data_IF_832883484754
#
_entry.id   IF_832883484754
#
_cell.length_a   1.000
_cell.length_b   1.000
_cell.length_c   1.000
_cell.angle_alpha   90.00
_cell.angle_beta   90.00
_cell.angle_gamma   90.00
#
_symmetry.space_group_name_H-M   'P 1'
#
loop_
_entity.id
_entity.type
_entity.pdbx_description
1 polymer ?
#
# COMPACT_ATOMS: atom_id res chain seq x y z
N UNK A 1 -67.57 -11.20 -21.62
CA UNK A 1 -67.11 -11.00 -20.12
C UNK A 1 -66.37 -12.71 -19.98
N UNK A 2 -65.25 -12.33 -20.11
CA UNK A 2 -64.48 -13.62 -19.13
C UNK A 2 -63.26 -12.58 -18.30
N UNK A 3 -63.65 -12.46 -17.01
CA UNK A 3 -62.19 -11.78 -16.22
C UNK A 3 -61.22 -13.01 -15.66
N UNK A 4 -60.05 -13.06 -15.40
CA UNK A 4 -59.02 -14.10 -14.34
C UNK A 4 -59.08 -15.66 -15.08
N UNK A 5 -57.90 -15.73 -14.46
CA UNK A 5 -56.67 -15.99 -13.61
C UNK A 5 -55.70 -16.75 -14.38
N UNK A 6 -54.15 -16.29 -14.29
CA UNK A 6 -53.25 -17.33 -14.54
C UNK A 6 -52.23 -16.69 -13.93
N UNK A 7 -52.22 -16.79 -12.60
CA UNK A 7 -50.70 -17.21 -11.48
C UNK A 7 -51.09 -18.71 -10.74
N UNK A 8 -50.80 -19.64 -10.90
CA UNK A 8 -50.51 -20.60 -9.96
C UNK A 8 -49.16 -21.78 -10.34
N UNK A 9 -48.31 -21.39 -10.22
CA UNK A 9 -46.98 -21.49 -10.56
C UNK A 9 -46.73 -21.75 -9.13
N UNK A 10 -46.66 -22.79 -8.26
CA UNK A 10 -45.53 -23.32 -7.63
C UNK A 10 -45.05 -22.92 -5.92
N UNK A 11 -45.86 -22.78 -5.45
CA UNK A 11 -45.57 -22.85 -3.51
C UNK A 11 -45.29 -24.22 -3.56
N UNK A 12 -43.93 -24.25 -3.44
CA UNK A 12 -43.89 -26.04 -2.93
C UNK A 12 -41.87 -26.69 -3.62
N UNK A 13 -40.95 -25.87 -2.52
CA UNK A 13 -39.70 -26.53 -2.45
C UNK A 13 -39.24 -25.22 -1.53
N UNK A 14 -40.01 -25.62 -0.48
CA UNK A 14 -39.14 -25.61 0.99
C UNK A 14 -39.74 -26.72 1.87
N UNK A 15 -38.59 -27.40 1.51
CA UNK A 15 -37.89 -28.22 2.44
C UNK A 15 -37.02 -29.79 1.82
N UNK A 16 -35.72 -29.77 2.65
CA UNK A 16 -34.74 -30.76 2.09
C UNK A 16 -33.47 -30.25 0.73
N UNK A 17 -32.43 -29.60 1.15
CA UNK A 17 -31.66 -29.62 1.45
C UNK A 17 -30.98 -29.05 2.28
N UNK A 18 -30.73 -29.24 3.73
CA UNK A 18 -29.79 -28.60 4.48
C UNK A 18 -28.39 -29.74 4.03
N UNK A 19 -27.63 -29.51 3.35
CA UNK A 19 -26.20 -29.62 3.52
C UNK A 19 -25.72 -28.88 3.87
N UNK A 20 -24.96 -28.91 4.85
CA UNK A 20 -23.69 -28.25 5.56
C UNK A 20 -23.43 -28.03 4.14
N UNK A 21 -23.15 -27.19 3.74
CA UNK A 21 -22.08 -26.58 2.85
C UNK A 21 -20.78 -26.81 3.43
N UNK A 22 -19.94 -27.25 2.61
CA UNK A 22 -18.49 -27.29 3.85
C UNK A 22 -17.93 -25.92 3.82
N UNK A 23 -17.63 -25.68 4.48
CA UNK A 23 -16.72 -24.40 4.97
C UNK A 23 -16.56 -23.53 4.18
N UNK A 24 -15.62 -23.93 3.11
CA UNK A 24 -14.91 -23.39 2.10
C UNK A 24 -16.23 -22.48 1.32
N UNK A 25 -17.40 -23.03 1.24
CA UNK A 25 -18.48 -22.50 0.39
C UNK A 25 -19.36 -21.28 0.91
N UNK A 26 -19.18 -21.13 2.19
CA UNK A 26 -19.58 -20.41 3.05
C UNK A 26 -19.20 -19.02 2.45
N UNK A 27 -17.94 -18.95 2.81
CA UNK A 27 -17.49 -17.35 2.64
C UNK A 27 -16.94 -17.18 1.37
N UNK A 28 -17.18 -16.33 1.07
CA UNK A 28 -16.41 -15.90 -0.63
C UNK A 28 -15.66 -14.19 -0.64
N UNK A 29 -14.98 -14.33 -1.11
CA UNK A 29 -13.68 -12.92 -1.61
C UNK A 29 -14.49 -12.65 -2.89
N UNK A 30 -14.92 -10.64 -2.24
CA UNK A 30 -15.27 -10.00 -3.23
C UNK A 30 -14.45 -8.72 -3.41
N UNK A 31 -13.58 -8.32 -4.08
CA UNK A 31 -13.01 -7.07 -4.01
C UNK A 31 -11.95 -7.16 -2.37
N UNK A 32 -12.61 -6.25 -1.59
CA UNK A 32 -11.22 -5.98 -0.19
C UNK A 32 -12.35 -6.29 0.70
N UNK A 33 -13.13 -7.23 0.72
CA UNK A 33 -13.76 -7.99 1.60
C UNK A 33 -14.39 -9.43 1.52
N UNK A 34 -14.50 -10.06 2.66
CA UNK A 34 -15.25 -11.42 2.52
C UNK A 34 -16.27 -11.48 3.39
N UNK A 35 -17.16 -12.09 2.19
CA UNK A 35 -18.62 -11.90 2.32
C UNK A 35 -19.42 -13.59 2.59
N UNK A 36 -20.13 -13.72 3.87
CA UNK A 36 -20.65 -14.74 4.40
C UNK A 36 -21.78 -14.90 3.69
N UNK A 37 -22.05 -15.95 2.67
CA UNK A 37 -23.28 -16.13 1.54
C UNK A 37 -24.35 -16.51 2.20
N UNK A 38 -24.41 -17.25 3.50
CA UNK A 38 -25.78 -17.44 4.47
C UNK A 38 -26.26 -16.36 5.08
N UNK A 39 -25.51 -15.19 5.72
CA UNK A 39 -25.65 -14.11 6.42
C UNK A 39 -26.22 -12.75 5.78
N UNK A 40 -25.19 -13.11 4.58
CA UNK A 40 -24.73 -11.42 3.83
C UNK A 40 -23.67 -10.63 4.39
N UNK A 41 -23.14 -10.67 5.63
CA UNK A 41 -22.20 -9.91 6.43
C UNK A 41 -21.05 -10.00 5.55
N UNK A 42 -21.01 -8.59 5.57
CA UNK A 42 -19.65 -8.66 4.68
C UNK A 42 -18.17 -8.04 5.75
N UNK A 43 -16.93 -8.76 6.17
CA UNK A 43 -15.99 -8.66 6.50
C UNK A 43 -15.23 -8.03 5.73
N UNK A 44 -14.63 -6.72 6.69
CA UNK A 44 -13.48 -6.07 5.95
C UNK A 44 -12.31 -5.73 7.26
N UNK A 45 -11.19 -6.14 7.17
CA UNK A 45 -10.11 -5.99 7.91
C UNK A 45 -9.93 -4.97 7.95
N UNK A 46 -9.22 -3.89 9.39
CA UNK A 46 -8.57 -3.05 9.59
C UNK A 46 -7.35 -2.83 9.28
N UNK A 47 -6.74 -1.68 9.42
CA UNK A 47 -5.22 -1.01 8.82
C UNK A 47 -3.86 -2.48 9.84
N UNK A 48 -4.73 -2.43 10.83
CA UNK A 48 -3.87 -2.83 12.60
C UNK A 48 -3.72 -4.45 12.15
N UNK A 49 -4.30 -5.23 10.80
CA UNK A 49 -4.43 -6.59 10.95
C UNK A 49 -4.78 -7.65 11.83
N UNK A 50 -5.56 -7.00 12.87
CA UNK A 50 -5.81 -7.03 14.28
C UNK A 50 -7.27 -7.41 14.94
N UNK A 51 -7.87 -6.34 13.72
CA UNK A 51 -9.28 -6.35 14.16
C UNK A 51 -10.14 -6.96 12.41
N UNK A 52 -11.36 -7.04 12.12
CA UNK A 52 -12.06 -6.97 11.37
C UNK A 52 -13.68 -6.56 12.02
N UNK A 53 -13.66 -5.36 10.70
CA UNK A 53 -14.81 -4.70 10.60
C UNK A 53 -15.86 -5.27 9.90
N UNK A 54 -17.03 -6.05 10.72
CA UNK A 54 -18.44 -6.70 10.61
C UNK A 54 -19.20 -4.95 9.88
N UNK A 55 -19.57 -5.54 8.35
CA UNK A 55 -20.89 -4.50 8.06
C UNK A 55 -21.90 -5.69 7.76
N UNK A 56 -23.23 -5.82 8.53
CA UNK A 56 -24.45 -6.52 8.77
C UNK A 56 -25.23 -6.16 7.13
N UNK A 57 -26.20 -6.99 6.86
CA UNK A 57 -27.14 -7.10 5.81
C UNK A 57 -28.08 -5.49 6.43
N UNK A 58 -28.40 -4.90 7.84
CA UNK A 58 -28.91 -3.99 7.69
C UNK A 58 -28.29 -2.68 7.72
N UNK A 59 -27.13 -2.83 7.45
CA UNK A 59 -25.93 -1.67 7.80
C UNK A 59 -25.58 -1.28 9.07
N UNK A 60 -25.74 -2.06 10.26
CA UNK A 60 -25.43 -2.10 11.14
C UNK A 60 -23.93 -2.10 10.80
N UNK A 61 -22.43 -1.84 12.09
CA UNK A 61 -21.40 -2.26 11.58
C UNK A 61 -20.72 -2.64 13.03
N UNK A 62 -19.72 -3.98 13.90
CA UNK A 62 -19.24 -4.07 14.91
C UNK A 62 -17.82 -4.27 14.11
N UNK A 63 -17.10 -4.12 15.42
CA UNK A 63 -15.26 -4.45 15.36
C UNK A 63 -15.06 -5.84 16.00
N UNK A 64 -14.61 -6.61 15.61
CA UNK A 64 -14.39 -7.77 16.42
C UNK A 64 -12.36 -8.03 15.93
N UNK A 65 -12.35 -9.01 16.88
CA UNK A 65 -10.77 -8.98 16.82
C UNK A 65 -10.60 -10.79 16.07
N UNK A 66 -9.93 -10.29 14.62
CA UNK A 66 -9.63 -11.68 13.93
C UNK A 66 -9.85 -13.06 14.46
N UNK A 67 -9.26 -13.40 15.26
CA UNK A 67 -9.25 -14.81 16.06
C UNK A 67 -10.86 -15.62 16.45
N UNK A 68 -11.77 -13.87 16.73
CA UNK A 68 -12.95 -14.36 16.65
C UNK A 68 -13.94 -14.28 15.48
N UNK A 69 -13.61 -13.92 14.67
CA UNK A 69 -14.09 -13.96 12.81
C UNK A 69 -14.87 -15.51 12.77
N UNK A 70 -15.42 -15.81 11.85
CA UNK A 70 -16.16 -16.87 11.73
C UNK A 70 -15.29 -17.62 10.65
N UNK A 71 -14.79 -17.13 9.94
CA UNK A 71 -13.85 -17.57 8.95
C UNK A 71 -12.37 -18.00 9.20
N UNK A 72 -12.03 -17.40 10.61
CA UNK A 72 -10.40 -17.43 10.67
C UNK A 72 -10.26 -18.99 10.98
N UNK A 73 -9.29 -19.18 10.67
CA UNK A 73 -8.59 -20.83 10.50
C UNK A 73 -9.34 -21.93 9.50
N UNK A 74 -9.73 -20.61 8.62
CA UNK A 74 -10.19 -21.59 7.20
C UNK A 74 -9.08 -21.05 6.20
N UNK A 75 -9.10 -21.63 5.02
CA UNK A 75 -8.54 -21.50 3.84
C UNK A 75 -8.32 -19.87 3.44
N UNK A 76 -10.01 -19.46 3.32
CA UNK A 76 -10.52 -18.41 3.04
C UNK A 76 -10.11 -17.15 3.82
N UNK A 77 -9.72 -17.55 5.30
CA UNK A 77 -9.19 -16.72 6.24
C UNK A 77 -7.56 -16.48 5.87
N UNK A 78 -6.59 -17.49 5.36
CA UNK A 78 -5.25 -17.20 4.70
C UNK A 78 -5.34 -16.75 3.29
N UNK A 79 -5.99 -17.32 2.48
CA UNK A 79 -6.18 -16.40 0.98
C UNK A 79 -6.72 -14.68 1.59
N UNK A 80 -7.23 -14.70 1.93
CA UNK A 80 -7.74 -13.08 2.74
C UNK A 80 -6.53 -12.38 2.94
N UNK A 81 -5.90 -12.85 4.12
CA UNK A 81 -4.79 -12.83 4.77
C UNK A 81 -3.43 -12.00 4.03
N UNK A 82 -2.98 -13.00 3.25
CA UNK A 82 -2.15 -13.09 2.33
C UNK A 82 -2.39 -12.01 1.12
N UNK A 83 -3.50 -11.94 0.42
CA UNK A 83 -3.82 -10.51 -0.46
C UNK A 83 -3.93 -9.14 0.22
N UNK A 84 -4.15 -9.27 1.95
CA UNK A 84 -3.86 -7.88 2.21
C UNK A 84 -2.79 -7.04 2.51
N UNK A 85 -1.85 -8.46 2.91
CA UNK A 85 -0.44 -8.21 3.18
C UNK A 85 -0.09 -7.76 1.60
N UNK A 86 -0.07 -8.41 0.40
CA UNK A 86 -0.02 -7.70 -0.84
C UNK A 86 -0.19 -6.46 -1.33
N UNK A 87 -1.83 -5.80 -0.92
CA UNK A 87 -1.88 -4.57 -0.67
C UNK A 87 -1.89 -3.66 0.33
N UNK A 88 -1.08 -4.12 1.37
CA UNK A 88 -0.85 -3.06 2.31
C UNK A 88 1.17 -2.96 1.83
N UNK A 89 1.55 -4.00 1.49
CA UNK A 89 2.70 -3.97 1.23
C UNK A 89 2.99 -2.69 -0.14
N UNK A 90 1.92 -2.83 -1.26
CA UNK A 90 1.66 -2.22 -2.48
C UNK A 90 1.34 -0.36 -2.16
N UNK A 91 0.74 -0.40 -1.28
CA UNK A 91 0.14 0.58 -0.57
C UNK A 91 1.38 1.52 0.21
N UNK A 92 2.60 0.71 0.87
CA UNK A 92 3.65 1.32 1.60
C UNK A 92 4.87 1.71 0.25
N UNK A 93 4.88 0.57 -0.59
CA UNK A 93 5.76 0.96 -1.66
C UNK A 93 5.30 2.25 -2.32
N UNK A 94 4.25 2.29 -2.97
CA UNK A 94 2.85 3.79 -3.91
C UNK A 94 3.63 4.88 -2.41
N UNK A 95 3.57 4.97 -1.17
CA UNK A 95 3.86 6.08 -0.57
C UNK A 95 4.96 6.29 -0.15
N UNK A 96 5.81 5.18 -0.40
CA UNK A 96 7.23 5.55 -0.57
C UNK A 96 7.76 6.25 -1.87
N UNK A 97 7.26 5.74 -2.94
CA UNK A 97 7.29 6.56 -4.05
C UNK A 97 7.40 8.29 -4.11
N UNK A 98 6.13 8.13 -3.96
CA UNK A 98 5.09 9.38 -3.51
C UNK A 98 6.14 10.35 -2.92
N UNK A 99 6.71 9.84 -2.14
CA UNK A 99 7.52 10.73 -0.89
C UNK A 99 8.51 11.11 -1.46
N UNK A 100 9.36 9.93 -2.39
CA UNK A 100 10.48 9.98 -3.05
C UNK A 100 10.71 11.37 -4.38
N UNK A 101 9.11 10.98 -4.91
CA UNK A 101 9.04 11.88 -5.90
C UNK A 101 8.93 13.22 -5.22
N UNK A 102 8.41 13.71 -4.39
CA UNK A 102 7.85 15.32 -3.60
C UNK A 102 9.45 15.44 -3.56
N UNK A 103 10.12 14.57 -2.61
CA UNK A 103 11.62 15.20 -2.42
C UNK A 103 12.46 15.25 -3.42
N UNK A 104 12.32 14.87 -4.13
CA UNK A 104 13.11 15.29 -5.56
C UNK A 104 12.57 16.46 -6.11
N UNK A 105 11.34 16.80 -6.57
CA UNK A 105 10.65 17.50 -6.89
C UNK A 105 11.09 18.87 -5.63
N UNK A 106 10.95 18.80 -4.47
CA UNK A 106 11.42 19.75 -3.58
C UNK A 106 13.02 20.18 -4.00
N UNK A 107 13.73 19.14 -4.11
CA UNK A 107 15.50 19.52 -5.04
C UNK A 107 15.36 20.85 -5.87
N UNK A 108 14.69 19.61 -6.79
CA UNK A 108 14.76 20.80 -8.47
C UNK A 108 14.02 21.98 -7.97
N UNK A 109 13.32 22.79 -7.23
CA UNK A 109 12.75 23.59 -6.78
C UNK A 109 13.84 24.40 -6.31
N UNK A 110 14.70 24.05 -5.18
CA UNK A 110 15.37 24.54 -4.43
C UNK A 110 16.84 25.40 -5.52
N UNK A 111 17.13 24.29 -6.27
CA UNK A 111 18.31 25.18 -7.51
C UNK A 111 17.90 25.21 -8.51
N UNK A 112 16.71 25.26 -8.98
CA UNK A 112 15.76 25.67 -10.22
C UNK A 112 16.57 27.12 -10.49
N UNK A 113 17.09 27.89 -9.74
CA UNK A 113 17.79 29.34 -10.49
C UNK A 113 19.07 29.41 -10.35
N UNK A 114 19.98 28.13 -9.75
CA UNK A 114 21.13 28.06 -10.19
C UNK A 114 21.97 27.47 -11.21
N UNK A 115 22.61 27.98 -12.00
CA UNK A 115 23.39 27.09 -13.37
C UNK A 115 24.42 25.78 -12.42
N UNK A 116 24.40 25.35 -13.67
CA UNK A 116 25.31 23.78 -13.50
C UNK A 116 26.41 24.18 -12.78
N UNK A 117 27.34 24.96 -13.27
CA UNK A 117 28.81 24.92 -13.37
C UNK A 117 28.89 25.65 -11.45
N UNK A 118 27.78 26.93 -11.46
CA UNK A 118 28.15 27.53 -10.25
C UNK A 118 27.16 26.67 -8.67
N UNK A 119 26.44 25.52 -9.16
CA UNK A 119 25.87 24.88 -7.86
C UNK A 119 27.25 23.72 -7.60
N UNK A 120 27.93 23.01 -8.79
CA UNK A 120 29.07 22.49 -9.02
C UNK A 120 30.10 23.30 -7.93
N UNK A 121 30.21 24.87 -7.94
CA UNK A 121 31.27 25.73 -7.11
C UNK A 121 30.73 25.54 -6.14
N UNK A 122 29.62 25.78 -5.61
CA UNK A 122 29.06 25.75 -4.44
C UNK A 122 29.30 24.58 -3.35
N UNK A 123 29.15 23.59 -4.51
CA UNK A 123 29.35 22.30 -3.84
C UNK A 123 31.08 22.02 -2.97
N UNK A 124 31.30 22.58 -4.10
CA UNK A 124 32.82 22.28 -3.91
C UNK A 124 33.65 23.52 -3.06
N UNK A 125 33.05 24.67 -2.79
CA UNK A 125 33.49 25.83 -1.83
C UNK A 125 32.57 24.88 -0.57
N UNK A 126 31.26 24.40 -0.68
CA UNK A 126 30.73 24.20 0.55
C UNK A 126 31.23 23.14 1.40
N UNK A 127 32.24 22.00 0.94
CA UNK A 127 32.82 20.96 0.75
C UNK A 127 33.93 21.28 1.82
N UNK A 128 34.60 22.49 1.06
CA UNK A 128 36.55 22.95 1.84
C UNK A 128 35.72 23.37 2.78
N UNK A 129 34.43 24.24 3.11
CA UNK A 129 34.12 25.15 4.21
C UNK A 129 33.33 23.94 5.09
N UNK A 130 33.56 22.48 4.92
CA UNK A 130 33.07 21.94 6.08
C UNK A 130 31.12 21.97 6.15
N UNK A 131 30.55 22.55 5.23
CA UNK A 131 29.29 22.61 4.95
C UNK A 131 28.55 21.23 5.44
N UNK A 132 27.38 20.75 6.17
CA UNK A 132 26.58 19.90 5.93
C UNK A 132 26.57 18.68 5.66
N UNK A 133 26.55 17.98 5.60
CA UNK A 133 26.65 16.38 4.97
C UNK A 133 25.41 16.38 4.11
N UNK A 134 24.42 16.64 4.75
CA UNK A 134 22.74 16.43 4.31
C UNK A 134 23.34 17.56 3.02
N UNK A 135 23.01 18.56 3.48
CA UNK A 135 23.48 19.73 2.47
C UNK A 135 23.68 19.18 1.02
N UNK A 136 25.63 18.47 1.14
CA UNK A 136 26.09 18.29 0.30
C UNK A 136 25.48 17.54 -0.57
N UNK A 137 25.11 16.38 0.36
CA UNK A 137 24.09 15.13 -0.72
C UNK A 137 23.32 15.80 -1.70
N UNK A 138 22.39 16.46 -0.97
CA UNK A 138 21.36 17.37 -1.68
C UNK A 138 22.01 17.57 -2.72
N UNK A 139 23.05 19.04 -2.72
CA UNK A 139 23.64 18.99 -4.15
C UNK A 139 24.09 18.54 -4.89
N UNK A 140 25.16 17.20 -4.73
CA UNK A 140 25.24 16.35 -5.21
C UNK A 140 24.28 15.58 -6.37
N UNK A 141 23.02 15.64 -5.57
CA UNK A 141 21.63 14.20 -6.37
C UNK A 141 21.54 15.24 -7.25
N UNK A 142 21.06 17.00 -7.34
CA UNK A 142 20.48 17.04 -7.80
C UNK A 142 21.85 17.29 -9.41
N UNK A 143 23.16 17.62 -8.87
CA UNK A 143 24.40 17.57 -10.18
C UNK A 143 24.19 16.26 -10.69
N UNK A 144 23.94 15.15 -10.21
CA UNK A 144 23.72 13.66 -10.92
C UNK A 144 22.13 14.02 -11.28
N UNK A 145 21.54 14.28 -11.01
CA UNK A 145 20.09 14.70 -11.60
C UNK A 145 19.76 15.38 -13.17
N UNK A 146 21.04 16.47 -13.32
CA UNK A 146 21.23 16.86 -14.08
C UNK A 146 22.76 16.62 -15.28
N UNK A 147 23.02 15.65 -15.11
CA UNK A 147 24.21 14.81 -15.74
C UNK A 147 25.57 15.59 -15.76
N UNK A 148 25.75 16.26 -14.40
CA UNK A 148 27.43 17.27 -14.63
C UNK A 148 27.88 16.33 -13.80
N UNK A 149 27.60 15.30 -12.97
CA UNK A 149 28.26 14.88 -11.90
C UNK A 149 27.91 13.15 -12.31
N UNK A 150 28.92 12.17 -12.46
CA UNK A 150 28.20 10.47 -12.57
C UNK A 150 28.15 10.07 -11.16
N UNK A 151 27.17 9.12 -10.40
CA UNK A 151 26.85 8.41 -9.76
C UNK A 151 27.67 7.48 -8.86
N UNK A 152 28.74 7.33 -9.87
CA UNK A 152 30.18 6.60 -9.30
C UNK A 152 31.53 7.38 -9.39
N UNK A 153 30.98 8.94 -9.42
CA UNK A 153 32.16 9.77 -8.88
C UNK A 153 31.58 10.42 -7.21
N UNK A 154 29.95 10.02 -7.48
CA UNK A 154 29.48 11.42 -5.96
C UNK A 154 30.30 10.66 -4.95
N UNK A 155 30.24 9.61 -4.20
CA UNK A 155 31.25 8.71 -3.31
C UNK A 155 32.72 9.53 -3.01
N UNK A 156 33.41 9.70 -4.02
CA UNK A 156 35.04 10.38 -3.98
C UNK A 156 34.64 11.85 -4.00
N UNK A 157 33.31 12.80 -4.38
CA UNK A 157 33.29 14.08 -4.21
C UNK A 157 32.78 14.47 -2.94
N UNK A 158 32.19 13.22 -2.20
CA UNK A 158 31.62 13.32 -1.13
C UNK A 158 32.78 13.04 0.44
N UNK A 159 33.88 13.01 -0.22
CA UNK A 159 34.81 12.36 0.36
C UNK A 159 34.48 10.63 1.35
N UNK A 160 33.28 10.10 1.08
CA UNK A 160 32.28 9.30 1.43
C UNK A 160 32.77 7.50 1.06
N UNK A 161 32.63 6.59 1.94
CA UNK A 161 32.43 4.92 1.29
C UNK A 161 31.29 4.66 0.35
N UNK A 162 31.66 4.38 -1.22
CA UNK A 162 30.76 4.60 -2.22
C UNK A 162 29.17 3.58 -1.31
N UNK A 163 29.22 2.69 -0.45
CA UNK A 163 28.22 1.72 0.25
C UNK A 163 27.17 3.07 1.40
N UNK A 164 27.96 4.32 1.54
CA UNK A 164 26.84 5.49 2.45
C UNK A 164 26.30 6.34 1.54
N UNK A 165 26.44 6.10 0.34
CA UNK A 165 26.06 7.16 -0.89
C UNK A 165 24.22 6.60 -0.71
N UNK A 166 23.26 7.10 -0.24
CA UNK A 166 22.10 6.40 -0.55
C UNK A 166 21.78 7.81 -1.35
N UNK A 167 21.70 8.17 -2.50
CA UNK A 167 21.08 9.23 -3.27
C UNK A 167 19.34 8.97 -3.48
N UNK A 168 19.31 8.19 -3.60
CA UNK A 168 17.50 7.76 -3.43
C UNK A 168 17.62 8.05 -1.72
N UNK A 169 16.34 8.86 -1.35
CA UNK A 169 15.80 8.30 -0.11
C UNK A 169 15.19 6.88 0.05
N UNK A 170 15.78 6.08 0.04
CA UNK A 170 15.51 4.51 0.27
C UNK A 170 15.19 4.32 1.42
N UNK A 171 14.41 4.84 1.67
CA UNK A 171 13.62 4.47 3.09
C UNK A 171 13.38 2.78 3.28
N UNK A 172 13.94 2.56 3.94
CA UNK A 172 14.73 0.98 4.17
C UNK A 172 13.50 0.95 4.68
N UNK A 173 12.67 -0.23 3.28
CA UNK A 173 11.79 -1.45 4.08
C UNK A 173 11.50 -1.58 5.23
N UNK A 174 10.68 -1.69 6.41
CA UNK A 174 10.98 -1.51 7.36
C UNK A 174 10.64 -3.07 7.52
N UNK A 175 11.52 -4.47 7.31
CA UNK A 175 11.94 -5.31 8.43
C UNK A 175 11.25 -5.45 9.28
#
# INVERSE_FOLDING_TARGET
>A
MKKTIAIMLTAGLLWACKTEKAPEERFVFEGDAVTDVDTGDKFIMDQDSTHVTVIHQDGSQEVLDLDKAPFYGTTVAEEYLQKMEDAFQKRIDDLIEQKNARLQEARKARYAAIGDEDLLKQFQEGHKNGLDMARQMDMIAELIARGVVSSEQAPDLLEIAPEMVDLNVELDSIN
#
